data_IF_543317088233
#
_entry.id   IF_543317088233
#
_cell.length_a   1.000
_cell.length_b   1.000
_cell.length_c   1.000
_cell.angle_alpha   90.00
_cell.angle_beta   90.00
_cell.angle_gamma   90.00
#
_symmetry.space_group_name_H-M   'P 1'
#
loop_
_entity.id
_entity.type
_entity.pdbx_description
1 polymer ?
#
# COMPACT_ATOMS: atom_id res chain seq x y z
N UNK A 1 -19.63 -6.74 10.18
CA UNK A 1 -19.59 -5.86 9.25
C UNK A 1 -18.85 -6.65 8.29
N UNK A 2 -18.40 -8.22 8.08
CA UNK A 2 -18.17 -9.24 6.72
C UNK A 2 -19.44 -8.72 6.18
N UNK A 3 -20.53 -9.20 6.03
CA UNK A 3 -21.53 -9.12 5.40
C UNK A 3 -21.91 -8.25 4.54
N UNK A 4 -21.66 -6.34 5.08
CA UNK A 4 -21.97 -5.18 4.48
C UNK A 4 -20.71 -5.12 3.94
N UNK A 5 -19.33 -5.44 3.85
CA UNK A 5 -18.25 -5.44 2.93
C UNK A 5 -17.96 -6.23 1.80
N UNK A 6 -18.16 -7.36 1.83
CA UNK A 6 -19.20 -8.33 1.21
C UNK A 6 -20.03 -7.67 -0.33
N UNK A 7 -21.27 -7.12 0.45
CA UNK A 7 -22.40 -6.64 -0.51
C UNK A 7 -21.14 -5.39 -1.27
N UNK A 8 -20.54 -4.97 -0.41
CA UNK A 8 -19.54 -3.51 -1.56
C UNK A 8 -18.82 -3.81 -2.40
N UNK A 9 -18.52 -5.20 -2.37
CA UNK A 9 -17.45 -6.09 -2.77
C UNK A 9 -15.90 -5.75 -2.42
N UNK A 10 -15.82 -5.53 -1.17
CA UNK A 10 -14.60 -5.85 -0.11
C UNK A 10 -14.74 -7.19 0.12
N UNK A 11 -13.29 -7.20 0.55
CA UNK A 11 -12.73 -9.07 0.28
C UNK A 11 -11.99 -9.30 1.99
N UNK A 12 -12.54 -9.61 2.74
CA UNK A 12 -12.13 -9.80 4.19
C UNK A 12 -11.34 -10.88 3.85
N UNK A 13 -9.84 -9.74 4.67
CA UNK A 13 -8.69 -10.85 4.81
C UNK A 13 -8.37 -10.93 6.57
N UNK A 14 -7.63 -12.45 6.47
CA UNK A 14 -6.95 -12.53 7.63
C UNK A 14 -6.07 -12.44 8.23
N UNK A 15 -5.83 -11.17 8.81
CA UNK A 15 -4.66 -10.30 9.33
C UNK A 15 -3.82 -11.48 10.34
N UNK A 16 -3.98 -12.59 10.80
CA UNK A 16 -3.36 -13.25 11.34
C UNK A 16 -2.56 -13.76 10.97
N UNK A 17 -2.56 -14.38 9.79
CA UNK A 17 -1.93 -15.34 8.92
C UNK A 17 -1.06 -14.54 7.99
N UNK A 18 -0.08 -13.50 8.03
CA UNK A 18 0.77 -12.70 7.27
C UNK A 18 1.10 -13.15 5.95
N UNK A 19 1.59 -14.78 5.46
CA UNK A 19 2.30 -15.23 4.89
C UNK A 19 1.13 -15.42 3.69
N UNK A 20 -0.53 -16.02 4.29
CA UNK A 20 -1.37 -16.02 3.29
C UNK A 20 -2.11 -14.79 2.84
N UNK A 21 -1.99 -13.62 3.14
CA UNK A 21 -2.79 -12.44 2.40
C UNK A 21 -1.91 -12.01 1.30
N UNK A 22 -0.60 -12.27 1.20
CA UNK A 22 0.20 -12.05 -0.06
C UNK A 22 -0.28 -12.65 -1.35
N UNK A 23 -0.32 -14.22 -0.62
CA UNK A 23 -1.00 -15.66 -1.60
C UNK A 23 -2.53 -15.02 -2.34
N UNK A 24 -3.20 -14.41 -1.47
CA UNK A 24 -4.50 -14.48 -1.87
C UNK A 24 -4.78 -13.14 -2.67
N UNK A 25 -4.12 -12.09 -2.58
CA UNK A 25 -3.45 -11.23 -3.36
C UNK A 25 -3.26 -11.31 -4.72
N UNK A 26 -2.56 -12.46 -4.57
CA UNK A 26 -2.08 -12.42 -6.08
C UNK A 26 -2.44 -13.23 -6.61
N UNK A 27 -3.56 -14.22 -6.41
CA UNK A 27 -4.77 -15.12 -6.84
C UNK A 27 -5.66 -14.21 -7.26
N UNK A 28 -5.92 -13.34 -6.71
CA UNK A 28 -6.93 -12.29 -6.78
C UNK A 28 -6.89 -11.37 -8.00
N UNK A 29 -5.65 -11.12 -8.30
CA UNK A 29 -5.18 -10.27 -9.23
C UNK A 29 -4.90 -10.92 -10.48
N UNK A 30 -4.44 -12.30 -10.17
CA UNK A 30 -4.54 -13.34 -11.83
C UNK A 30 -5.98 -13.78 -11.72
N UNK A 31 -6.80 -13.78 -11.20
CA UNK A 31 -8.34 -14.41 -11.62
C UNK A 31 -9.43 -13.84 -11.39
N UNK A 32 -9.04 -11.95 -11.69
CA UNK A 32 -10.08 -10.96 -12.34
C UNK A 32 -9.61 -10.76 -13.06
N UNK A 33 -10.37 -10.34 -14.12
CA UNK A 33 -10.16 -9.52 -15.40
C UNK A 33 -10.54 -7.92 -15.14
N UNK A 34 -10.91 -7.53 -13.73
CA UNK A 34 -10.40 -5.94 -13.11
C UNK A 34 -10.33 -6.55 -11.89
N UNK A 35 -9.15 -6.05 -11.26
CA UNK A 35 -9.40 -5.93 -10.00
C UNK A 35 -8.17 -4.63 -9.09
N UNK A 36 -8.34 -3.96 -8.52
CA UNK A 36 -7.64 -2.79 -7.59
C UNK A 36 -7.56 -3.29 -6.25
N UNK A 37 -6.62 -2.70 -6.06
CA UNK A 37 -6.23 -2.98 -4.66
C UNK A 37 -5.71 -1.51 -4.00
N UNK A 38 -6.19 -1.30 -2.66
CA UNK A 38 -5.50 -0.11 -2.19
C UNK A 38 -5.16 -0.48 -0.76
N UNK A 39 -3.81 0.38 -0.58
CA UNK A 39 -3.17 -0.20 0.77
C UNK A 39 -2.29 0.76 1.25
N UNK A 40 -2.66 1.54 2.56
CA UNK A 40 -2.47 2.31 3.67
C UNK A 40 -0.99 1.74 3.85
N UNK A 41 -0.03 1.51 3.52
CA UNK A 41 1.22 0.39 3.98
C UNK A 41 1.59 1.51 5.43
N UNK A 42 1.33 2.33 5.60
CA UNK A 42 1.67 2.99 7.09
C UNK A 42 0.57 2.27 8.04
N UNK A 43 1.21 1.56 9.16
CA UNK A 43 0.42 1.09 9.90
C UNK A 43 -0.41 1.82 10.88
N UNK A 44 -1.22 1.52 12.06
CA UNK A 44 -1.77 2.26 13.26
C UNK A 44 -1.43 3.56 13.11
N UNK A 45 -1.94 5.16 13.19
CA UNK A 45 -1.82 6.00 12.93
C UNK A 45 -1.10 6.41 13.71
N UNK A 46 0.27 6.56 13.98
CA UNK A 46 1.26 6.99 14.92
C UNK A 46 0.24 8.07 16.52
N UNK A 47 0.78 8.43 17.56
CA UNK A 47 -0.06 8.91 18.30
C UNK A 47 0.60 10.46 18.07
N UNK A 48 0.16 11.96 18.30
CA UNK A 48 1.06 12.85 18.22
C UNK A 48 2.07 12.63 19.37
N UNK A 49 3.27 13.08 18.81
CA UNK A 49 4.16 13.40 19.37
C UNK A 49 5.29 11.77 19.49
N UNK A 50 4.64 10.59 18.76
CA UNK A 50 4.88 9.35 19.01
C UNK A 50 6.02 9.03 17.38
N UNK A 51 7.05 8.32 17.07
CA UNK A 51 7.79 8.33 16.14
C UNK A 51 6.69 7.28 15.14
N UNK A 52 6.82 7.46 14.20
CA UNK A 52 6.46 7.09 12.97
C UNK A 52 7.06 5.60 12.69
N UNK A 53 6.50 4.28 12.93
CA UNK A 53 7.20 3.48 12.29
C UNK A 53 6.85 3.02 10.78
N UNK A 54 8.43 2.22 10.33
CA UNK A 54 8.45 1.88 9.13
C UNK A 54 7.20 1.51 8.47
N UNK A 55 6.86 1.91 7.22
CA UNK A 55 6.28 1.29 6.51
C UNK A 55 6.57 -0.31 6.20
N UNK A 56 5.07 -1.20 6.14
CA UNK A 56 5.30 -2.25 5.72
C UNK A 56 5.13 -2.54 4.21
N UNK A 57 6.07 -3.62 3.93
CA UNK A 57 6.43 -4.10 2.57
C UNK A 57 5.78 -5.38 2.04
N UNK A 58 4.63 -5.66 2.25
CA UNK A 58 3.71 -6.45 1.83
C UNK A 58 3.16 -5.96 0.44
N UNK A 59 2.11 -4.74 0.36
CA UNK A 59 2.05 -4.01 -1.03
C UNK A 59 2.74 -4.39 -1.71
N UNK A 60 4.63 -3.94 -2.02
CA UNK A 60 5.85 -4.22 -2.82
C UNK A 60 5.52 -5.88 -3.25
N UNK A 61 5.73 -6.60 -2.35
CA UNK A 61 5.59 -8.35 -2.58
C UNK A 61 3.62 -8.77 -3.88
N UNK A 62 3.55 -8.03 -3.04
CA UNK A 62 2.02 -8.61 -3.94
C UNK A 62 2.33 -7.92 -5.39
N UNK A 63 2.63 -7.08 -5.67
CA UNK A 63 3.03 -6.53 -7.13
C UNK A 63 4.02 -6.70 -7.54
N UNK A 64 4.95 -6.98 -7.09
CA UNK A 64 5.78 -7.74 -7.61
C UNK A 64 5.54 -9.19 -8.45
N UNK A 65 4.70 -10.03 -7.02
CA UNK A 65 4.14 -11.25 -7.20
C UNK A 65 3.49 -11.48 -8.77
N UNK A 66 2.66 -10.82 -8.35
CA UNK A 66 1.23 -10.40 -9.65
C UNK A 66 1.58 -10.02 -10.86
N UNK A 67 2.99 -9.31 -11.23
CA UNK A 67 3.40 -8.49 -12.38
C UNK A 67 2.37 -6.92 -12.44
N UNK A 68 2.45 -6.60 -11.39
CA UNK A 68 1.40 -5.22 -11.32
C UNK A 68 2.13 -3.94 -10.98
N UNK A 69 1.74 -2.60 -11.51
CA UNK A 69 2.51 -1.55 -11.54
C UNK A 69 1.57 -1.25 -9.75
N UNK A 70 2.49 -0.40 -8.82
CA UNK A 70 2.03 0.05 -7.61
C UNK A 70 1.60 1.65 -8.18
N UNK A 71 1.02 2.38 -7.72
CA UNK A 71 0.35 3.35 -7.85
C UNK A 71 0.41 4.19 -6.35
N UNK A 72 1.27 4.83 -6.69
CA UNK A 72 1.18 6.08 -5.29
C UNK A 72 0.60 7.28 -5.06
N UNK A 73 -0.34 7.29 -4.15
CA UNK A 73 -0.98 7.92 -3.82
C UNK A 73 -1.06 9.07 -2.42
N UNK A 74 -1.41 9.97 -2.38
CA UNK A 74 -0.73 10.60 -1.24
C UNK A 74 -2.21 11.58 -0.99
N UNK A 75 -2.57 11.91 0.23
CA UNK A 75 -4.00 13.00 0.96
C UNK A 75 -2.88 13.54 2.23
N UNK A 76 -2.54 14.75 2.16
CA UNK A 76 -2.08 15.67 2.85
C UNK A 76 -2.92 16.58 3.53
N UNK A 77 -3.12 16.01 5.06
CA UNK A 77 -4.40 17.33 5.80
C UNK A 77 -4.01 18.12 6.14
N UNK A 78 -2.38 18.53 6.06
CA UNK A 78 -1.86 20.53 6.17
C UNK A 78 -2.45 20.72 5.47
N UNK A 79 -2.20 20.19 4.06
CA UNK A 79 -2.61 21.57 2.40
C UNK A 79 -3.84 20.70 1.84
N UNK A 80 -4.53 20.22 2.60
CA UNK A 80 -5.87 19.76 2.05
C UNK A 80 -5.62 19.28 0.44
N UNK A 81 -4.77 18.71 0.35
CA UNK A 81 -4.59 17.97 -0.80
C UNK A 81 -3.96 16.81 -1.42
N UNK A 82 -4.65 16.22 -2.39
CA UNK A 82 -4.44 14.81 -2.39
C UNK A 82 -4.11 14.78 -4.49
N UNK A 83 -3.68 13.32 -4.24
CA UNK A 83 -3.16 13.16 -5.68
C UNK A 83 -2.53 12.06 -5.91
N UNK A 84 -1.99 11.47 -7.18
CA UNK A 84 -1.23 11.03 -8.04
C UNK A 84 0.14 11.37 -7.88
N UNK A 85 1.08 10.33 -7.11
CA UNK A 85 2.49 10.92 -7.22
C UNK A 85 2.93 10.04 -8.72
N UNK A 86 3.01 9.12 -9.46
CA UNK A 86 3.61 8.14 -10.23
C UNK A 86 2.82 6.90 -9.81
N UNK A 87 3.84 5.90 -10.71
CA UNK A 87 3.31 4.42 -10.87
C UNK A 87 4.83 4.08 -10.64
N UNK A 88 5.06 2.93 -10.13
CA UNK A 88 6.65 1.78 -10.52
C UNK A 88 6.47 0.67 -10.49
N UNK A 89 7.28 -0.16 -11.39
CA UNK A 89 7.25 -1.42 -11.38
C UNK A 89 8.24 -2.01 -10.77
N UNK A 90 7.42 -2.88 -9.42
CA UNK A 90 8.43 -3.65 -8.64
C UNK A 90 9.79 -4.34 -9.29
N UNK A 91 10.71 -3.45 -8.76
CA UNK A 91 12.28 -3.83 -9.45
C UNK A 91 12.90 -4.31 -7.96
N UNK A 92 13.91 -3.97 -7.42
CA UNK A 92 14.15 -3.81 -6.32
C UNK A 92 13.77 -3.23 -5.20
N UNK A 93 14.12 -4.38 -3.98
CA UNK A 93 12.71 -3.42 -2.88
C UNK A 93 13.59 -1.97 -2.27
N UNK A 94 14.81 -2.27 -1.82
CA UNK A 94 15.23 -1.30 -1.02
C UNK A 94 15.62 0.26 -2.36
N UNK A 95 15.94 -0.32 -3.60
CA UNK A 95 15.71 0.94 -4.40
C UNK A 95 14.26 1.42 -4.53
N UNK A 96 13.30 0.79 -4.68
CA UNK A 96 12.05 0.78 -5.30
C UNK A 96 11.66 1.95 -4.05
N UNK A 97 11.39 1.06 -2.25
CA UNK A 97 11.20 1.99 -1.31
C UNK A 97 12.43 3.57 -0.89
N UNK A 98 13.47 3.72 -1.66
CA UNK A 98 13.88 4.68 -1.62
C UNK A 98 13.51 5.85 -2.65
N UNK A 99 12.80 5.31 -3.60
CA UNK A 99 12.39 5.69 -4.77
C UNK A 99 11.25 6.60 -4.38
N UNK A 100 10.61 5.74 -3.88
CA UNK A 100 8.68 5.77 -3.00
C UNK A 100 9.26 6.76 -1.92
N UNK A 101 9.90 7.20 -0.89
CA UNK A 101 10.50 8.11 0.05
C UNK A 101 10.89 9.49 -0.55
N UNK A 102 11.71 9.36 -1.60
CA UNK A 102 11.94 10.43 -2.20
C UNK A 102 10.50 11.10 -3.04
N UNK A 103 9.53 10.54 -3.53
CA UNK A 103 8.64 11.09 -4.47
C UNK A 103 7.52 11.53 -3.27
N UNK A 104 7.10 10.96 -2.16
CA UNK A 104 6.48 11.56 -1.19
C UNK A 104 7.62 13.10 -0.01
N UNK A 105 8.17 12.97 -0.20
CA UNK A 105 9.20 13.85 0.16
C UNK A 105 8.71 15.28 -0.26
N UNK A 106 9.26 15.27 -1.56
CA UNK A 106 8.74 16.45 -2.54
C UNK A 106 7.18 17.07 -2.32
N UNK A 107 6.15 16.40 -1.29
CA UNK A 107 4.98 17.28 -1.46
C UNK A 107 4.77 16.61 0.57
N UNK A 108 5.64 17.06 0.68
CA UNK A 108 6.14 17.70 2.49
C UNK A 108 5.80 15.90 3.19
N UNK A 109 5.60 15.37 2.76
CA UNK A 109 5.56 13.91 3.53
C UNK A 109 6.51 13.23 4.00
N UNK A 110 7.07 13.07 4.76
CA UNK A 110 7.67 12.12 5.72
C UNK A 110 7.78 10.16 5.27
N UNK A 111 7.84 9.85 4.60
CA UNK A 111 7.96 8.44 4.89
C UNK A 111 8.62 7.57 5.59
N UNK A 112 8.75 6.99 6.32
CA UNK A 112 9.90 5.96 6.88
C UNK A 112 10.15 4.56 6.53
N UNK A 113 10.90 4.72 5.68
CA UNK A 113 11.82 2.94 5.01
C UNK A 113 12.58 2.56 6.81
N UNK A 114 12.66 1.29 6.58
CA UNK A 114 14.06 0.79 7.33
C UNK A 114 15.38 0.51 6.82
#
# INVERSE_FOLDING_TARGET
MKPILEKLGGIPVDRKASKDIVSQMVEKFQSSDTFNLVIAPEATRAKDGSERKPIRTGFWHIAKAANVPIVLMYANARTQKGGILGKIYPTDLQKDLETIKELYAQYDIDVKIN
#
